data_IF_911891987918
#
_entry.id   IF_911891987918
#
_cell.length_a   1.000
_cell.length_b   1.000
_cell.length_c   1.000
_cell.angle_alpha   90.00
_cell.angle_beta   90.00
_cell.angle_gamma   90.00
#
_symmetry.space_group_name_H-M   'P 1'
#
loop_
_entity.id
_entity.type
_entity.pdbx_description
1 polymer ?
#
# COMPACT_ATOMS: atom_id res chain seq x y z
N UNK A 1 -15.35 -35.64 -0.75
CA UNK A 1 -16.54 -34.63 0.00
C UNK A 1 -16.11 -33.14 -0.42
N UNK A 2 -17.23 -32.53 -0.69
CA UNK A 2 -17.02 -31.02 -0.96
C UNK A 2 -16.99 -30.40 0.50
N UNK A 3 -16.08 -29.65 0.78
CA UNK A 3 -16.00 -28.55 2.09
C UNK A 3 -17.03 -27.67 1.88
N UNK A 4 -17.30 -26.70 2.50
CA UNK A 4 -18.11 -25.36 2.58
C UNK A 4 -17.19 -24.67 1.73
N UNK A 5 -18.15 -23.41 1.64
CA UNK A 5 -16.39 -22.51 0.77
C UNK A 5 -17.21 -21.37 1.21
N UNK A 6 -16.40 -20.56 1.99
CA UNK A 6 -16.47 -19.31 1.83
C UNK A 6 -15.62 -17.90 1.74
N UNK A 7 -16.68 -17.21 0.74
CA UNK A 7 -16.03 -16.01 0.19
C UNK A 7 -15.93 -14.42 1.22
N UNK A 8 -14.53 -14.17 1.38
CA UNK A 8 -14.88 -13.36 2.66
C UNK A 8 -14.79 -11.77 1.31
N UNK A 9 -15.51 -10.73 1.50
CA UNK A 9 -15.27 -9.54 0.25
C UNK A 9 -15.28 -8.31 1.10
N UNK A 10 -14.54 -7.63 1.01
CA UNK A 10 -14.21 -6.17 2.22
C UNK A 10 -15.04 -5.39 0.88
N UNK A 11 -16.02 -4.60 1.58
CA UNK A 11 -16.98 -3.78 0.63
C UNK A 11 -17.50 -2.27 1.66
N UNK A 12 -16.43 -1.86 2.52
CA UNK A 12 -16.85 -0.96 3.31
C UNK A 12 -16.44 0.81 3.06
N UNK A 13 -17.56 1.21 2.97
CA UNK A 13 -16.70 2.90 2.73
C UNK A 13 -17.73 3.79 3.02
N UNK A 14 -17.30 4.54 3.20
CA UNK A 14 -17.54 6.06 4.25
C UNK A 14 -17.83 7.53 2.93
N UNK A 15 -16.98 7.24 2.37
CA UNK A 15 -16.58 8.37 1.26
C UNK A 15 -17.84 8.22 0.38
N UNK A 16 -19.06 9.37 0.13
CA UNK A 16 -19.87 8.54 -1.04
C UNK A 16 -19.46 8.68 -2.50
N UNK A 17 -18.71 9.62 -3.12
CA UNK A 17 -17.88 9.60 -4.39
C UNK A 17 -16.86 8.22 -4.42
N UNK A 18 -16.26 7.85 -3.86
CA UNK A 18 -15.01 6.72 -3.73
C UNK A 18 -16.14 5.68 -4.11
N UNK A 19 -17.38 5.36 -2.39
CA UNK A 19 -18.66 4.43 -2.93
C UNK A 19 -19.03 4.01 -3.80
N UNK A 20 -19.54 5.19 -4.50
CA UNK A 20 -20.34 5.38 -6.23
C UNK A 20 -19.51 4.74 -6.73
N UNK A 21 -17.78 4.62 -7.29
CA UNK A 21 -17.08 4.65 -7.70
C UNK A 21 -16.80 2.91 -7.88
N UNK A 22 -16.59 2.67 -6.74
CA UNK A 22 -16.22 1.23 -6.20
C UNK A 22 -17.19 0.28 -6.33
N UNK A 23 -18.82 0.67 -6.38
CA UNK A 23 -19.94 0.36 -6.54
C UNK A 23 -20.06 -0.37 -7.81
N UNK A 24 -19.64 0.70 -9.09
CA UNK A 24 -19.73 0.42 -10.47
C UNK A 24 -18.44 -0.61 -10.75
N UNK A 25 -17.25 -0.36 -10.53
CA UNK A 25 -16.21 -1.38 -10.86
C UNK A 25 -16.56 -2.21 -10.07
N UNK A 26 -17.12 -3.03 -9.35
CA UNK A 26 -17.95 -3.80 -8.05
C UNK A 26 -18.59 -4.86 -9.07
N UNK A 27 -19.53 -4.17 -10.00
CA UNK A 27 -20.58 -4.22 -11.10
C UNK A 27 -19.84 -4.81 -12.23
N UNK A 28 -19.19 -4.58 -12.85
CA UNK A 28 -17.65 -5.33 -14.21
C UNK A 28 -16.91 -5.91 -13.51
N UNK A 29 -16.27 -6.03 -12.64
CA UNK A 29 -15.33 -7.04 -11.73
C UNK A 29 -15.92 -8.62 -11.09
N UNK A 30 -16.09 -8.03 -9.81
CA UNK A 30 -16.24 -9.06 -8.90
C UNK A 30 -17.63 -9.89 -9.02
N UNK A 31 -18.78 -9.33 -9.19
CA UNK A 31 -19.80 -9.76 -9.42
C UNK A 31 -20.18 -10.50 -10.35
N UNK A 32 -19.29 -10.48 -11.58
CA UNK A 32 -19.67 -11.68 -12.83
C UNK A 32 -18.76 -12.55 -12.15
N UNK A 33 -18.05 -12.37 -11.68
CA UNK A 33 -16.91 -13.34 -11.41
C UNK A 33 -17.28 -14.67 -10.29
N UNK A 34 -18.16 -14.20 -9.36
CA UNK A 34 -19.17 -15.03 -8.42
C UNK A 34 -20.43 -15.28 -9.22
N UNK A 35 -21.15 -14.36 -10.43
CA UNK A 35 -21.75 -15.53 -10.86
C UNK A 35 -21.68 -16.87 -11.45
N UNK A 36 -20.12 -16.67 -11.86
CA UNK A 36 -19.89 -17.51 -13.29
C UNK A 36 -19.04 -18.75 -12.50
N UNK A 37 -18.48 -18.80 -10.69
CA UNK A 37 -18.48 -19.83 -10.17
C UNK A 37 -18.86 -20.87 -10.11
N UNK A 38 -18.41 -22.42 -10.65
CA UNK A 38 -18.96 -23.58 -10.93
C UNK A 38 -19.23 -24.56 -10.08
N UNK A 39 -18.48 -24.42 -8.60
CA UNK A 39 -19.00 -24.10 -6.94
C UNK A 39 -18.97 -22.57 -6.61
N UNK A 40 -20.55 -22.42 -6.01
CA UNK A 40 -20.92 -21.43 -5.16
C UNK A 40 -20.48 -21.40 -3.83
N UNK A 41 -19.59 -20.33 -4.08
CA UNK A 41 -19.29 -19.89 -2.30
C UNK A 41 -20.44 -19.29 -1.39
N UNK A 42 -20.73 -19.34 -0.02
CA UNK A 42 -20.97 -18.74 0.63
C UNK A 42 -20.59 -17.18 0.61
N UNK A 43 -21.11 -15.67 0.55
CA UNK A 43 -19.74 -15.11 0.45
C UNK A 43 -20.90 -13.97 1.34
N UNK A 44 -19.66 -13.69 2.43
CA UNK A 44 -19.59 -12.70 3.17
C UNK A 44 -19.08 -11.69 3.12
N UNK A 45 -19.91 -10.51 3.00
CA UNK A 45 -19.63 -8.60 2.55
C UNK A 45 -19.34 -8.20 4.18
N UNK A 46 -18.26 -7.51 4.60
CA UNK A 46 -18.17 -6.33 5.04
C UNK A 46 -18.65 -5.17 3.93
N UNK A 47 -19.68 -4.70 4.83
CA UNK A 47 -20.13 -3.43 4.37
C UNK A 47 -19.71 -2.19 5.80
N UNK A 48 -19.88 -0.83 5.45
CA UNK A 48 -20.07 0.30 6.87
C UNK A 48 -21.52 0.59 6.59
N UNK A 49 -22.32 0.89 7.76
CA UNK A 49 -23.49 1.28 8.17
C UNK A 49 -23.63 2.81 7.60
N UNK A 50 -22.57 3.17 7.41
CA UNK A 50 -22.73 5.03 7.31
C UNK A 50 -22.49 5.09 5.78
N UNK A 51 -22.05 3.80 5.03
CA UNK A 51 -21.96 3.94 3.39
C UNK A 51 -23.01 4.43 2.57
N UNK A 52 -23.18 5.78 2.20
CA UNK A 52 -24.58 6.39 1.29
C UNK A 52 -25.19 5.09 0.16
N UNK A 53 -24.07 4.56 -0.41
CA UNK A 53 -24.69 3.68 -1.30
C UNK A 53 -24.72 2.30 -0.53
N UNK A 54 -24.99 2.17 0.65
CA UNK A 54 -25.09 0.35 1.32
C UNK A 54 -26.39 -0.05 0.58
N UNK A 55 -27.46 0.37 0.62
CA UNK A 55 -28.00 -0.52 -0.07
C UNK A 55 -28.30 -0.59 -1.53
N UNK A 56 -28.23 -0.01 -2.04
CA UNK A 56 -27.54 -0.75 -3.90
C UNK A 56 -26.76 -1.37 -3.77
N UNK A 57 -25.57 -1.51 -2.67
CA UNK A 57 -24.28 -2.42 -2.65
C UNK A 57 -24.68 -3.87 -2.16
N UNK A 58 -25.44 -4.05 -1.30
CA UNK A 58 -26.15 -5.12 -0.87
C UNK A 58 -26.97 -5.75 -2.20
N UNK A 59 -28.02 -4.93 -2.62
CA UNK A 59 -28.91 -5.15 -3.94
C UNK A 59 -27.78 -5.73 -5.05
N UNK A 60 -26.57 -5.14 -5.35
CA UNK A 60 -25.38 -5.76 -6.04
C UNK A 60 -25.29 -7.17 -5.82
N UNK A 61 -24.71 -7.23 -4.41
CA UNK A 61 -24.44 -8.68 -3.74
C UNK A 61 -25.11 -9.44 -3.97
N UNK A 62 -26.34 -9.38 -3.36
CA UNK A 62 -27.68 -10.49 -3.27
C UNK A 62 -28.15 -10.42 -4.96
N UNK A 63 -27.57 -9.93 -6.14
CA UNK A 63 -27.82 -10.30 -7.38
C UNK A 63 -26.51 -11.50 -7.82
N UNK A 64 -25.70 -11.91 -6.76
CA UNK A 64 -24.48 -12.72 -7.73
C UNK A 64 -24.83 -14.16 -8.18
N UNK A 65 -26.24 -14.61 -7.33
CA UNK A 65 -26.69 -16.02 -7.51
C UNK A 65 -25.91 -16.87 -6.26
N UNK A 66 -25.12 -16.15 -5.30
CA UNK A 66 -24.98 -16.48 -4.15
C UNK A 66 -25.33 -16.45 -2.66
N UNK A 67 -25.54 -17.76 -1.71
CA UNK A 67 -25.80 -17.03 -0.51
C UNK A 67 -25.12 -15.98 0.13
N UNK A 68 -25.83 -14.93 0.27
CA UNK A 68 -24.34 -13.63 0.66
C UNK A 68 -25.10 -13.43 2.24
N UNK A 69 -24.15 -13.00 2.79
CA UNK A 69 -24.10 -12.63 4.51
C UNK A 69 -23.26 -11.25 4.46
N UNK A 70 -24.00 -10.28 5.24
CA UNK A 70 -23.79 -8.67 5.30
C UNK A 70 -23.12 -8.77 6.89
N UNK A 71 -22.23 -7.91 6.77
CA UNK A 71 -21.03 -7.98 8.07
C UNK A 71 -21.50 -6.79 8.58
N UNK A 72 -21.97 -5.51 8.92
CA UNK A 72 -22.01 -4.43 9.64
C UNK A 72 -20.36 -3.94 9.90
N UNK A 73 -19.98 -3.29 10.00
CA UNK A 73 -19.11 -2.67 10.82
C UNK A 73 -18.52 -1.33 9.98
N UNK A 74 -18.34 -0.83 11.33
CA UNK A 74 -17.78 1.15 10.97
C UNK A 74 -16.14 1.03 10.82
N UNK A 75 -15.60 -0.03 10.90
CA UNK A 75 -14.27 0.19 10.42
C UNK A 75 -13.65 -0.64 8.67
N UNK A 76 -12.86 -0.09 8.24
CA UNK A 76 -12.25 -0.95 7.08
C UNK A 76 -11.26 -1.25 6.97
N UNK A 77 -10.79 -1.97 8.38
CA UNK A 77 -10.18 -2.55 8.98
C UNK A 77 -10.27 -4.06 9.10
N UNK A 78 -10.26 -5.05 8.78
CA UNK A 78 -10.39 -6.81 9.13
C UNK A 78 -9.82 -7.47 9.38
N UNK A 79 -8.26 -7.12 9.77
CA UNK A 79 -7.23 -7.73 10.45
C UNK A 79 -8.35 -7.91 11.61
N UNK A 80 -8.36 -9.60 12.28
CA UNK A 80 -8.60 -9.78 13.80
C UNK A 80 -9.86 -9.87 14.18
N UNK A 81 -10.79 -9.31 12.84
CA UNK A 81 -11.99 -9.30 13.20
C UNK A 81 -12.87 -10.77 12.96
N UNK A 82 -13.88 -11.31 13.58
CA UNK A 82 -15.02 -11.54 13.69
C UNK A 82 -15.58 -12.36 12.70
N UNK A 83 -15.58 -12.84 11.66
CA UNK A 83 -16.34 -13.32 9.78
C UNK A 83 -17.50 -14.18 10.44
N UNK A 84 -17.79 -14.57 12.00
CA UNK A 84 -19.17 -15.23 11.88
C UNK A 84 -19.19 -16.54 11.34
N UNK A 85 -17.39 -17.33 11.19
CA UNK A 85 -17.70 -18.70 9.97
C UNK A 85 -17.96 -19.80 11.22
N UNK A 86 -18.88 -20.63 10.95
CA UNK A 86 -18.70 -21.89 11.59
C UNK A 86 -17.70 -22.95 11.92
N UNK A 87 -17.50 -23.36 13.01
CA UNK A 87 -16.49 -24.32 13.43
C UNK A 87 -16.35 -25.26 12.80
N UNK A 88 -16.55 -25.57 11.77
CA UNK A 88 -16.32 -27.15 10.59
C UNK A 88 -14.89 -26.53 9.99
N UNK A 89 -14.79 -27.74 9.64
CA UNK A 89 -13.76 -27.70 8.24
C UNK A 89 -14.20 -27.71 7.12
N UNK A 90 -13.69 -26.21 6.32
CA UNK A 90 -14.08 -25.14 5.97
C UNK A 90 -13.05 -25.01 4.66
N UNK A 91 -13.37 -24.01 3.58
CA UNK A 91 -12.32 -23.26 2.50
C UNK A 91 -12.66 -21.91 3.18
N UNK A 92 -11.78 -21.15 3.15
CA UNK A 92 -11.97 -19.77 3.37
C UNK A 92 -11.32 -18.92 2.21
N UNK A 93 -11.62 -17.87 1.24
CA UNK A 93 -11.13 -17.26 0.33
C UNK A 93 -11.48 -16.08 0.51
N UNK A 94 -9.77 -14.85 0.21
CA UNK A 94 -10.38 -13.51 0.01
C UNK A 94 -10.70 -12.89 -0.88
N UNK A 95 -11.29 -11.72 -1.18
CA UNK A 95 -10.80 -11.21 -2.52
C UNK A 95 -11.26 -9.48 -2.29
N UNK A 96 -10.92 -8.68 -2.98
CA UNK A 96 -11.40 -7.57 -2.82
C UNK A 96 -12.55 -7.21 -3.74
N UNK A 97 -13.49 -6.41 -3.78
CA UNK A 97 -14.81 -6.11 -4.54
C UNK A 97 -14.48 -5.40 -5.76
N UNK A 98 -12.98 -5.36 -5.93
CA UNK A 98 -12.78 -4.84 -7.45
C UNK A 98 -12.10 -5.94 -8.49
N UNK A 99 -11.87 -7.51 -7.67
CA UNK A 99 -11.34 -8.11 -8.60
C UNK A 99 -11.85 -9.08 -9.13
N UNK A 100 -11.71 -10.03 -9.77
CA UNK A 100 -11.78 -10.93 -10.65
C UNK A 100 -11.11 -12.51 -10.40
N UNK A 101 -11.91 -13.91 -9.83
CA UNK A 101 -11.67 -15.21 -9.73
C UNK A 101 -11.75 -15.85 -11.43
N UNK A 102 -11.36 -16.56 -11.30
CA UNK A 102 -11.24 -17.69 -12.84
C UNK A 102 -12.63 -18.57 -12.30
N UNK A 103 -13.85 -19.02 -13.65
CA UNK A 103 -15.17 -19.63 -12.98
C UNK A 103 -14.48 -20.93 -12.01
N UNK A 104 -13.84 -21.75 -12.72
CA UNK A 104 -13.27 -22.59 -11.33
C UNK A 104 -12.73 -22.77 -10.44
N UNK A 105 -12.42 -21.31 -10.18
CA UNK A 105 -11.73 -21.12 -8.78
C UNK A 105 -12.40 -21.72 -7.77
N UNK A 106 -13.28 -21.83 -6.79
CA UNK A 106 -14.12 -22.09 -5.78
C UNK A 106 -13.79 -23.52 -5.78
N UNK A 107 -14.22 -23.91 -6.78
CA UNK A 107 -14.33 -25.94 -7.27
C UNK A 107 -12.66 -26.43 -7.35
N UNK A 108 -11.67 -25.85 -7.78
CA UNK A 108 -10.25 -26.16 -8.00
C UNK A 108 -9.92 -26.33 -6.58
N UNK A 109 -10.02 -24.78 -5.65
CA UNK A 109 -9.52 -24.46 -4.53
C UNK A 109 -10.04 -25.91 -3.64
N UNK A 110 -11.35 -25.99 -3.60
CA UNK A 110 -12.17 -27.10 -2.85
C UNK A 110 -11.78 -29.02 -2.97
N UNK A 111 -11.71 -28.56 -4.46
CA UNK A 111 -10.72 -30.00 -4.73
C UNK A 111 -9.84 -30.21 -4.10
N UNK A 112 -8.66 -28.83 -4.15
CA UNK A 112 -7.26 -29.47 -3.82
C UNK A 112 -7.34 -29.29 -2.13
N UNK A 113 -8.02 -28.85 -1.31
CA UNK A 113 -8.15 -28.98 0.18
C UNK A 113 -8.46 -30.39 0.25
N UNK A 114 -7.23 -30.34 1.63
CA UNK A 114 -7.11 -31.65 2.73
C UNK A 114 -8.79 -31.59 3.12
N UNK A 115 -8.95 -33.40 3.50
CA UNK A 115 -10.19 -33.72 4.31
C UNK A 115 -10.11 -32.81 5.51
N UNK A 116 -8.99 -32.74 6.14
CA UNK A 116 -8.65 -32.21 7.65
C UNK A 116 -7.50 -31.11 7.97
N UNK A 117 -7.10 -30.62 8.90
CA UNK A 117 -5.74 -29.81 9.04
C UNK A 117 -5.75 -28.51 8.40
N UNK A 118 -5.00 -27.50 8.70
CA UNK A 118 -5.12 -26.15 8.13
C UNK A 118 -3.73 -26.24 7.16
N UNK A 119 -4.39 -25.93 5.68
CA UNK A 119 -3.45 -25.72 4.27
C UNK A 119 -4.15 -24.32 4.05
N UNK A 120 -2.29 -23.64 3.69
CA UNK A 120 -2.73 -22.71 2.46
C UNK A 120 -3.16 -23.21 1.43
N UNK A 121 -3.80 -22.35 0.40
CA UNK A 121 -4.42 -23.03 -1.47
C UNK A 121 -4.00 -22.04 -1.85
N UNK A 122 -3.14 -21.89 -2.78
CA UNK A 122 -2.43 -20.77 -3.43
C UNK A 122 -2.75 -21.24 -5.11
N UNK A 123 -2.82 -19.51 -5.62
CA UNK A 123 -3.26 -19.74 -6.47
C UNK A 123 -1.91 -18.84 -7.13
N UNK A 124 -1.08 -19.20 -7.83
CA UNK A 124 0.32 -18.36 -8.18
C UNK A 124 0.42 -17.67 -8.88
N UNK A 125 -0.44 -17.91 -10.22
CA UNK A 125 -0.59 -17.13 -11.30
C UNK A 125 -1.98 -16.79 -11.50
N UNK A 126 -2.16 -15.83 -12.59
CA UNK A 126 -3.26 -14.59 -12.83
C UNK A 126 -2.64 -13.82 -13.41
N UNK A 127 -3.47 -12.38 -13.95
CA UNK A 127 -3.43 -11.08 -14.77
C UNK A 127 -3.11 -10.14 -13.78
N UNK A 128 -3.04 -9.29 -14.12
CA UNK A 128 -2.71 -7.88 -13.71
C UNK A 128 -3.35 -6.61 -14.28
N UNK A 129 -4.75 -6.45 -14.20
CA UNK A 129 -5.49 -5.29 -15.54
C UNK A 129 -4.85 -3.33 -14.94
N UNK A 130 -4.10 -2.98 -15.77
CA UNK A 130 -3.59 -1.96 -15.67
C UNK A 130 -3.64 -0.84 -16.91
N UNK A 131 -3.68 -0.01 -16.75
CA UNK A 131 -3.92 1.54 -18.41
C UNK A 131 -4.64 0.56 -19.35
N UNK A 132 -5.79 -0.18 -19.32
CA UNK A 132 -6.22 -0.50 -20.26
C UNK A 132 -5.86 -2.03 -20.94
N UNK A 133 -4.84 -2.29 -20.56
CA UNK A 133 -4.07 -3.45 -21.04
C UNK A 133 -3.85 -4.93 -19.68
N UNK A 134 -3.83 -6.32 -20.07
CA UNK A 134 -3.75 -7.31 -18.97
C UNK A 134 -2.41 -7.48 -18.94
N UNK A 135 -1.46 -7.79 -17.72
CA UNK A 135 0.09 -8.53 -17.89
C UNK A 135 -0.42 -9.52 -16.90
N UNK A 136 0.37 -10.88 -17.36
CA UNK A 136 0.45 -11.89 -16.80
C UNK A 136 1.57 -11.87 -15.44
N UNK A 137 1.43 -11.88 -14.19
CA UNK A 137 1.64 -12.08 -12.95
C UNK A 137 1.85 -13.66 -12.28
N UNK A 138 2.77 -14.12 -12.11
CA UNK A 138 3.08 -14.94 -10.84
C UNK A 138 3.71 -14.63 -9.36
N UNK A 139 3.22 -14.86 -8.70
CA UNK A 139 2.79 -14.34 -7.50
C UNK A 139 2.54 -15.61 -6.08
N UNK A 140 3.09 -16.15 -5.73
CA UNK A 140 2.70 -17.02 -4.74
C UNK A 140 2.14 -16.73 -3.66
N UNK A 141 2.07 -15.59 -2.91
CA UNK A 141 2.15 -14.74 -1.81
C UNK A 141 1.01 -13.79 -2.09
N UNK A 142 0.36 -14.04 -3.23
CA UNK A 142 -0.67 -12.87 -3.60
C UNK A 142 -2.00 -13.04 -3.01
N UNK A 143 -2.54 -11.66 -2.72
CA UNK A 143 -4.13 -11.79 -2.00
C UNK A 143 -4.98 -12.52 -2.33
N UNK A 144 -5.01 -13.72 -3.39
CA UNK A 144 -6.09 -14.38 -3.65
C UNK A 144 -6.10 -15.99 -3.15
N UNK A 145 -4.79 -16.42 -1.90
CA UNK A 145 -4.66 -16.88 -1.62
C UNK A 145 -6.15 -17.36 -0.62
N UNK A 146 -6.46 -18.96 -0.75
CA UNK A 146 -7.31 -19.14 0.24
C UNK A 146 -6.61 -20.30 1.41
N UNK A 147 -7.12 -20.22 2.68
CA UNK A 147 -7.05 -21.48 3.84
C UNK A 147 -8.29 -22.40 3.77
N UNK A 148 -7.64 -23.57 3.80
CA UNK A 148 -8.46 -25.11 4.29
C UNK A 148 -8.32 -25.41 6.11
N UNK A 149 -9.22 -24.71 6.69
CA UNK A 149 -9.02 -25.07 7.63
C UNK A 149 -10.55 -24.93 8.92
N UNK A 150 -10.42 -25.30 10.16
CA UNK A 150 -11.47 -25.49 10.88
C UNK A 150 -11.75 -24.21 12.31
N UNK A 151 -10.78 -23.71 12.26
CA UNK A 151 -10.63 -22.55 13.24
C UNK A 151 -10.04 -20.98 13.30
N UNK A 152 -9.50 -20.81 11.79
CA UNK A 152 -8.63 -19.65 11.58
C UNK A 152 -9.42 -18.96 10.52
N UNK A 153 -8.86 -17.45 10.99
CA UNK A 153 -9.32 -16.73 9.89
C UNK A 153 -7.97 -16.64 8.77
N UNK A 154 -8.48 -16.03 7.87
CA UNK A 154 -7.71 -15.78 6.90
C UNK A 154 -7.35 -14.18 7.04
N UNK A 155 -7.42 -13.65 7.64
CA UNK A 155 -7.39 -12.03 8.08
C UNK A 155 -6.68 -11.96 9.37
N UNK A 156 -6.61 -13.19 9.93
CA UNK A 156 -5.42 -12.80 11.14
C UNK A 156 -4.15 -12.39 11.25
N UNK A 157 -3.60 -12.92 9.41
CA UNK A 157 -2.05 -12.81 9.05
C UNK A 157 -2.10 -11.84 7.69
N UNK A 158 -1.41 -11.57 7.22
CA UNK A 158 -1.38 -11.04 5.92
C UNK A 158 -1.20 -11.82 4.79
N UNK A 159 -1.61 -11.69 3.88
CA UNK A 159 -1.45 -13.25 2.58
C UNK A 159 -0.19 -13.44 2.31
N UNK A 160 0.79 -12.60 2.56
CA UNK A 160 2.25 -13.21 2.26
C UNK A 160 2.42 -14.28 2.91
N UNK A 161 2.46 -13.88 4.33
CA UNK A 161 2.76 -15.04 5.27
C UNK A 161 2.05 -16.35 5.28
N UNK A 162 1.05 -16.58 4.55
CA UNK A 162 0.05 -17.97 4.14
C UNK A 162 0.92 -19.45 4.42
N UNK A 163 2.24 -18.98 3.18
CA UNK A 163 3.03 -20.06 2.72
C UNK A 163 4.00 -20.20 3.69
N UNK A 164 4.18 -19.63 5.08
CA UNK A 164 4.89 -19.33 5.92
C UNK A 164 4.72 -19.59 6.84
N UNK A 165 3.36 -19.72 7.30
CA UNK A 165 2.80 -20.10 8.52
C UNK A 165 2.07 -21.66 8.53
N UNK A 166 1.31 -22.25 7.09
CA UNK A 166 1.03 -22.98 7.43
C UNK A 166 1.82 -23.72 6.26
N UNK A 167 1.45 -25.10 6.13
CA UNK A 167 1.44 -26.08 4.55
C UNK A 167 0.56 -25.47 3.53
N UNK A 168 1.04 -25.79 2.37
CA UNK A 168 0.74 -25.09 1.44
C UNK A 168 0.55 -26.53 0.04
N UNK A 169 -0.72 -25.90 -0.58
CA UNK A 169 -1.18 -26.70 -1.89
C UNK A 169 -1.18 -25.41 -3.46
N UNK A 170 -0.42 -25.75 -4.21
CA UNK A 170 -0.94 -25.28 -5.44
C UNK A 170 -2.06 -25.87 -6.37
N UNK A 171 -3.34 -24.69 -6.59
CA UNK A 171 -4.47 -25.30 -7.08
C UNK A 171 -4.13 -25.63 -8.32
N UNK A 172 -3.41 -24.84 -8.81
CA UNK A 172 -3.06 -24.63 -10.56
C UNK A 172 -2.22 -23.72 -11.03
N UNK A 173 -1.45 -24.48 -12.54
CA UNK A 173 -0.28 -23.63 -12.61
C UNK A 173 -1.18 -22.53 -13.17
N UNK A 174 -2.56 -22.75 -14.67
CA UNK A 174 -3.23 -21.35 -14.92
C UNK A 174 -3.14 -20.59 -14.10
N UNK A 175 -3.66 -19.68 -15.09
CA UNK A 175 -3.80 -18.00 -14.11
C UNK A 175 -5.55 -18.00 -13.69
N UNK A 176 -5.36 -17.98 -12.38
CA UNK A 176 -7.09 -18.38 -11.71
C UNK A 176 -7.79 -16.64 -11.31
N UNK A 177 -6.78 -15.60 -11.31
CA UNK A 177 -7.11 -14.17 -10.69
C UNK A 177 -6.97 -13.26 -12.06
N UNK A 178 -8.11 -12.28 -11.84
CA UNK A 178 -6.85 -10.54 -11.64
C UNK A 178 -7.02 -9.90 -11.04
N UNK A 179 -6.25 -8.94 -11.09
CA UNK A 179 -5.67 -7.99 -9.69
C UNK A 179 -6.10 -6.66 -10.74
N UNK A 180 -7.59 -6.08 -10.86
CA UNK A 180 -7.30 -4.59 -11.16
C UNK A 180 -6.71 -3.61 -9.92
N UNK A 181 -6.32 -2.92 -11.36
CA UNK A 181 -5.49 -1.70 -10.49
C UNK A 181 -6.08 -0.19 -11.37
N UNK A 182 -6.23 0.54 -10.28
CA UNK A 182 -6.98 1.69 -10.56
C UNK A 182 -6.77 2.88 -9.27
N UNK A 183 -6.96 3.85 -9.52
CA UNK A 183 -6.61 5.01 -9.09
C UNK A 183 -6.56 4.89 -7.12
N UNK A 184 -7.71 4.49 -6.99
CA UNK A 184 -8.06 3.98 -5.72
C UNK A 184 -7.66 2.56 -4.45
N UNK A 185 -7.00 2.36 -5.80
CA UNK A 185 -6.36 0.66 -5.05
C UNK A 185 -5.00 1.04 -4.09
N UNK A 186 -5.24 0.33 -2.84
CA UNK A 186 -4.00 0.62 -1.89
C UNK A 186 -2.43 0.41 -1.86
N UNK A 187 -3.08 -0.49 -3.00
CA UNK A 187 -0.97 -1.03 -3.08
C UNK A 187 -0.23 -1.15 -4.46
N UNK A 188 0.55 -0.52 -5.01
CA UNK A 188 1.26 -0.16 -6.40
C UNK A 188 2.44 -0.59 -7.13
N UNK A 189 2.59 -1.73 -6.46
CA UNK A 189 4.20 -1.99 -6.52
C UNK A 189 3.94 -2.80 -8.16
N UNK A 190 3.65 -2.61 -9.36
CA UNK A 190 3.64 -3.63 -10.41
C UNK A 190 5.42 -3.77 -10.83
N UNK A 191 6.22 -2.78 -10.41
CA UNK A 191 7.69 -2.77 -11.27
C UNK A 191 8.57 -4.03 -10.37
N UNK A 192 8.01 -4.50 -9.46
CA UNK A 192 8.86 -5.05 -8.84
C UNK A 192 8.62 -6.59 -9.56
N UNK A 193 7.55 -6.95 -10.05
CA UNK A 193 7.20 -8.50 -11.00
C UNK A 193 7.94 -8.21 -12.14
N UNK A 194 8.47 -9.57 -12.55
CA UNK A 194 8.14 -9.21 -14.20
C UNK A 194 6.92 -9.85 -14.89
N UNK A 195 6.42 -8.55 -15.65
CA UNK A 195 5.05 -8.90 -15.89
C UNK A 195 5.70 -8.79 -17.41
N UNK A 196 4.56 -9.83 -18.34
CA UNK A 196 4.84 -10.11 -19.73
C UNK A 196 3.03 -9.39 -19.70
N UNK A 197 3.19 -8.39 -21.08
CA UNK A 197 1.68 -7.94 -21.31
C UNK A 197 1.42 -9.04 -22.46
N UNK A 198 -0.52 -9.17 -21.78
CA UNK A 198 -1.03 -10.64 -23.21
C UNK A 198 -2.04 -9.96 -23.63
N UNK A 199 -1.67 -10.38 -25.03
CA UNK A 199 -3.10 -10.05 -25.74
C UNK A 199 -4.19 -10.29 -25.80
N UNK A 200 -4.30 -11.53 -25.14
CA UNK A 200 -5.61 -12.23 -25.09
C UNK A 200 -6.27 -12.64 -23.71
N UNK A 201 -7.21 -12.73 -22.65
CA UNK A 201 -7.66 -13.60 -21.29
C UNK A 201 -8.20 -14.48 -22.21
N UNK A 202 -8.55 -16.02 -21.79
CA UNK A 202 -9.48 -16.81 -21.98
C UNK A 202 -10.60 -16.40 -20.91
N UNK A 203 -11.43 -15.33 -21.92
CA UNK A 203 -12.74 -15.05 -22.00
C UNK A 203 -13.75 -16.20 -21.59
N UNK A 204 -13.53 -17.96 -21.57
CA UNK A 204 -14.40 -18.95 -20.91
C UNK A 204 -13.98 -19.36 -19.48
N UNK A 205 -12.77 -19.06 -19.04
CA UNK A 205 -12.42 -19.28 -17.73
C UNK A 205 -12.37 -17.81 -16.82
N UNK A 206 -12.00 -17.14 -17.48
CA UNK A 206 -12.32 -15.67 -16.72
C UNK A 206 -13.42 -14.66 -17.38
N UNK A 207 -14.63 -15.40 -16.75
CA UNK A 207 -15.77 -14.19 -18.00
C UNK A 207 -16.24 -12.99 -17.05
N UNK A 208 -15.45 -12.17 -17.85
CA UNK A 208 -15.01 -10.76 -17.67
C UNK A 208 -15.27 -10.02 -19.10
N UNK A 209 -15.67 -8.63 -18.76
CA UNK A 209 -15.56 -7.84 -19.74
C UNK A 209 -14.20 -6.93 -19.45
N UNK A 210 -13.45 -6.81 -19.77
CA UNK A 210 -12.05 -5.84 -19.68
C UNK A 210 -12.56 -4.31 -19.90
N UNK A 211 -13.45 -4.19 -21.27
CA UNK A 211 -13.78 -2.91 -21.83
C UNK A 211 -14.90 -2.60 -21.16
N UNK A 212 -15.41 -3.42 -20.22
CA UNK A 212 -16.94 -2.56 -19.40
C UNK A 212 -15.84 -1.83 -18.35
N UNK A 213 -14.92 -2.61 -17.65
CA UNK A 213 -14.40 -2.11 -16.45
C UNK A 213 -13.27 -0.76 -16.89
N UNK A 214 -13.11 -1.19 -18.13
CA UNK A 214 -11.87 0.32 -18.02
C UNK A 214 -13.00 1.28 -18.42
N UNK A 215 -14.00 1.33 -19.26
CA UNK A 215 -15.10 2.13 -19.09
C UNK A 215 -15.64 2.71 -18.27
N UNK A 216 -16.00 1.61 -17.09
CA UNK A 216 -15.83 2.16 -15.35
C UNK A 216 -15.24 3.12 -14.56
N UNK A 217 -13.76 2.64 -14.63
CA UNK A 217 -12.63 2.97 -14.41
C UNK A 217 -12.62 4.90 -15.12
N UNK A 218 -12.90 4.58 -16.10
CA UNK A 218 -12.79 6.00 -16.97
C UNK A 218 -14.25 6.95 -16.66
N UNK A 219 -14.86 6.67 -16.63
CA UNK A 219 -16.26 7.05 -16.18
C UNK A 219 -16.42 7.49 -14.45
N UNK A 220 -15.60 7.03 -13.73
CA UNK A 220 -15.20 7.29 -12.27
C UNK A 220 -14.11 8.37 -11.98
N UNK A 221 -13.65 8.86 -13.14
CA UNK A 221 -12.84 10.02 -13.19
C UNK A 221 -11.44 9.30 -12.65
N UNK A 222 -10.83 8.18 -12.17
CA UNK A 222 -10.10 7.06 -12.05
C UNK A 222 -9.13 6.81 -13.37
N UNK A 223 -8.78 8.13 -14.12
CA UNK A 223 -7.39 7.65 -15.13
C UNK A 223 -6.49 6.55 -14.00
N UNK A 224 -5.99 5.79 -15.14
CA UNK A 224 -4.90 5.46 -15.04
C UNK A 224 -3.69 5.87 -14.70
N UNK A 225 -3.87 6.78 -14.11
CA UNK A 225 -2.98 8.06 -13.48
C UNK A 225 -2.28 7.28 -12.30
N UNK A 226 -0.81 7.77 -12.38
CA UNK A 226 0.17 7.71 -11.46
C UNK A 226 -0.73 7.93 -9.81
N UNK A 227 -0.06 6.94 -9.09
CA UNK A 227 -0.39 6.92 -7.91
C UNK A 227 -0.89 8.25 -6.94
N UNK A 228 0.46 9.59 -7.76
CA UNK A 228 0.76 10.47 -7.12
C UNK A 228 -0.83 11.09 -6.36
N UNK A 229 -1.64 11.10 -7.62
CA UNK A 229 -3.02 11.92 -7.55
C UNK A 229 -4.31 11.64 -6.65
N UNK A 230 -3.78 10.13 -6.44
CA UNK A 230 -5.34 9.94 -5.64
C UNK A 230 -5.21 10.07 -4.41
N UNK A 231 -4.26 9.85 -3.17
CA UNK A 231 -3.88 10.26 -2.39
C UNK A 231 -4.76 11.76 -1.43
N UNK A 232 -5.34 12.51 -2.57
CA UNK A 232 -6.04 13.29 -2.03
C UNK A 232 -7.67 12.95 -1.31
N UNK A 233 -7.56 11.92 -0.34
CA UNK A 233 -8.81 12.24 0.30
C UNK A 233 -8.93 13.32 1.85
N UNK A 234 -9.97 14.34 1.74
CA UNK A 234 -9.65 15.01 2.65
C UNK A 234 -10.18 14.43 4.11
N UNK A 235 -9.24 14.17 4.78
CA UNK A 235 -9.16 13.56 6.64
C UNK A 235 -8.48 12.14 6.55
N UNK A 236 -7.58 11.41 6.02
CA UNK A 236 -6.94 10.06 5.58
C UNK A 236 -5.31 10.74 5.80
N UNK A 237 -4.85 10.58 6.35
CA UNK A 237 -3.65 10.96 6.92
C UNK A 237 -3.27 9.73 6.60
N UNK A 238 -2.21 8.93 5.97
CA UNK A 238 -1.38 7.68 5.90
C UNK A 238 -0.18 7.49 6.54
N UNK A 239 0.26 7.10 7.63
CA UNK A 239 1.32 7.00 8.73
C UNK A 239 2.68 6.99 7.68
N UNK A 240 3.49 7.53 7.83
CA UNK A 240 4.68 8.03 7.05
C UNK A 240 5.43 6.42 6.71
N UNK A 241 5.38 5.82 7.64
CA UNK A 241 5.86 4.26 7.25
C UNK A 241 5.27 3.64 6.23
N UNK A 242 3.92 3.78 6.04
CA UNK A 242 3.17 3.32 5.12
C UNK A 242 3.29 3.88 3.44
N UNK A 243 3.03 5.37 3.83
CA UNK A 243 3.89 6.05 2.51
C UNK A 243 4.86 5.40 1.94
N UNK A 244 6.17 5.83 2.79
CA UNK A 244 7.33 5.50 2.29
C UNK A 244 7.71 3.80 1.76
N UNK A 245 7.00 2.70 2.22
CA UNK A 245 6.97 1.57 2.26
C UNK A 245 5.88 1.44 0.41
N UNK A 246 4.79 1.85 0.57
CA UNK A 246 3.95 2.16 -1.09
C UNK A 246 4.36 3.09 -1.75
N UNK A 247 6.00 3.77 -1.97
CA UNK A 247 6.56 4.11 -2.97
C UNK A 247 7.89 3.99 -3.02
N UNK A 248 7.90 2.57 -2.01
CA UNK A 248 9.41 1.85 -2.62
C UNK A 248 10.90 2.58 -2.03
N UNK A 249 10.32 3.32 -1.37
CA UNK A 249 11.82 3.86 -0.14
C UNK A 249 12.65 3.11 0.59
N UNK A 250 13.79 3.00 0.60
CA UNK A 250 14.71 2.61 1.59
C UNK A 250 14.36 2.34 3.14
N UNK A 251 13.73 3.74 3.26
CA UNK A 251 13.77 4.52 5.02
C UNK A 251 12.90 2.93 5.58
N UNK A 252 12.70 2.84 4.91
CA UNK A 252 11.32 1.22 5.45
C UNK A 252 11.42 -0.41 4.69
N UNK A 253 12.62 -0.45 4.07
CA UNK A 253 12.93 -1.63 3.18
C UNK A 253 13.80 -1.83 3.49
N UNK A 254 15.11 -1.07 3.72
CA UNK A 254 16.32 -1.22 4.42
C UNK A 254 16.46 -0.78 5.59
N UNK A 255 16.13 0.31 5.91
CA UNK A 255 16.80 1.11 7.65
C UNK A 255 15.01 0.93 8.09
N UNK A 256 15.55 1.05 9.29
CA UNK A 256 14.59 1.22 10.45
C UNK A 256 13.86 2.15 10.72
N UNK A 257 13.48 3.26 9.64
CA UNK A 257 13.21 4.25 10.05
C UNK A 257 11.50 4.76 10.25
N UNK A 258 10.58 3.82 10.04
CA UNK A 258 9.21 3.85 9.95
C UNK A 258 8.83 4.72 10.96
N UNK A 259 8.90 3.96 11.87
CA UNK A 259 8.19 4.49 13.37
C UNK A 259 8.73 5.22 14.14
N UNK A 260 9.96 5.91 13.64
CA UNK A 260 10.51 7.00 13.44
C UNK A 260 9.84 8.23 12.79
N UNK A 261 9.91 8.04 11.82
CA UNK A 261 8.79 9.44 10.66
C UNK A 261 7.47 8.92 11.75
N UNK A 262 6.46 7.49 11.89
CA UNK A 262 5.33 7.93 12.57
C UNK A 262 4.93 9.26 13.37
N UNK A 263 6.16 8.62 14.34
CA UNK A 263 5.97 9.40 15.61
C UNK A 263 6.06 11.36 15.14
N UNK A 264 7.20 11.55 14.23
CA UNK A 264 7.54 12.73 14.09
C UNK A 264 6.60 13.09 13.55
N UNK A 265 5.42 12.54 12.50
CA UNK A 265 4.58 13.17 12.00
C UNK A 265 3.29 13.59 12.50
N UNK A 266 3.24 12.51 13.98
CA UNK A 266 1.95 13.16 14.81
C UNK A 266 2.48 14.39 15.72
N UNK A 267 3.99 14.26 16.58
CA UNK A 267 4.26 15.84 16.92
C UNK A 267 4.16 17.17 15.92
N UNK A 268 4.96 17.00 15.11
CA UNK A 268 5.62 17.76 14.00
C UNK A 268 4.15 18.21 13.00
N UNK A 269 3.38 17.20 12.17
CA UNK A 269 2.38 17.44 11.52
C UNK A 269 2.86 18.82 10.44
N UNK A 270 3.95 18.05 9.79
CA UNK A 270 4.65 19.33 8.62
C UNK A 270 3.94 19.62 7.76
N UNK A 271 3.73 20.65 7.21
CA UNK A 271 3.56 21.15 6.01
C UNK A 271 4.56 21.52 4.75
N UNK A 272 5.42 22.00 5.45
CA UNK A 272 6.93 22.24 4.48
C UNK A 272 7.46 21.42 4.83
N UNK A 273 7.72 20.73 3.98
CA UNK A 273 9.19 19.49 3.60
C UNK A 273 10.11 20.19 2.73
N UNK A 274 11.78 19.63 2.84
CA UNK A 274 12.81 19.71 2.59
C UNK A 274 13.43 18.16 2.82
N UNK A 275 13.77 17.70 1.19
CA UNK A 275 14.65 16.61 1.54
C UNK A 275 16.04 16.78 1.08
N UNK A 276 17.15 16.84 0.97
CA UNK A 276 18.41 16.56 0.88
C UNK A 276 18.73 15.18 0.24
N UNK A 277 19.20 14.68 -0.81
CA UNK A 277 19.39 13.48 -1.24
C UNK A 277 17.66 12.82 -2.03
N UNK A 278 17.91 13.25 -3.05
CA UNK A 278 16.44 12.67 -3.34
C UNK A 278 16.47 11.16 -4.06
N UNK A 279 17.70 10.81 -5.00
CA UNK A 279 17.84 9.74 -5.67
C UNK A 279 16.45 9.22 -6.64
N UNK A 280 15.58 8.73 -6.63
CA UNK A 280 14.87 8.82 -7.03
C UNK A 280 13.54 8.96 -7.27
N UNK A 281 13.36 9.73 -6.19
CA UNK A 281 12.35 10.80 -5.36
C UNK A 281 11.19 9.91 -4.72
N UNK A 282 11.03 8.34 -4.49
CA UNK A 282 10.24 7.49 -3.98
C UNK A 282 10.20 8.36 -2.21
N UNK A 283 10.68 8.59 -1.84
CA UNK A 283 10.42 9.10 -0.32
C UNK A 283 10.06 10.84 -0.31
N UNK A 284 9.96 11.93 -1.40
CA UNK A 284 9.33 12.98 -1.94
C UNK A 284 8.07 12.57 -2.04
N UNK A 285 7.44 11.67 -3.12
CA UNK A 285 6.82 11.05 -3.14
C UNK A 285 5.76 10.53 -2.12
N UNK A 286 6.39 9.94 -1.07
CA UNK A 286 5.84 9.11 0.22
C UNK A 286 5.49 10.39 0.87
N UNK A 287 6.19 11.48 1.15
CA UNK A 287 5.70 12.95 2.13
C UNK A 287 4.84 13.19 1.52
N UNK A 288 4.67 13.60 0.56
CA UNK A 288 3.23 14.05 -0.24
C UNK A 288 2.05 13.14 -0.29
N UNK A 289 1.85 11.91 -0.16
CA UNK A 289 1.06 11.08 -0.25
C UNK A 289 0.85 11.16 1.52
N UNK A 290 1.93 11.30 2.27
CA UNK A 290 1.66 11.32 3.62
C UNK A 290 0.41 12.20 4.46
N UNK A 291 1.12 13.94 3.58
CA UNK A 291 0.28 15.06 3.68
C UNK A 291 0.35 15.81 2.32
N UNK A 292 -0.67 15.75 1.96
CA UNK A 292 -1.16 15.73 0.62
C UNK A 292 -1.25 17.31 0.37
N UNK A 293 -1.75 18.10 1.48
CA UNK A 293 -1.45 19.79 1.65
C UNK A 293 0.05 19.67 1.86
N UNK A 294 1.08 19.05 2.04
CA UNK A 294 1.86 19.34 2.54
C UNK A 294 3.10 20.07 0.91
N UNK A 295 4.04 21.00 0.92
CA UNK A 295 4.78 21.65 -0.19
C UNK A 295 6.15 20.80 0.27
N UNK A 296 6.27 19.99 -0.93
CA UNK A 296 7.68 19.09 -0.25
C UNK A 296 8.28 19.72 -1.61
N UNK A 297 10.06 19.96 -1.22
CA UNK A 297 11.06 20.32 -1.75
C UNK A 297 12.31 19.30 -2.04
N UNK A 298 12.83 18.91 -2.49
CA UNK A 298 14.08 18.26 -2.73
C UNK A 298 15.10 19.02 -3.23
N UNK A 299 16.02 18.41 -2.68
CA UNK A 299 17.39 18.77 -3.18
C UNK A 299 18.71 18.06 -3.63
N UNK A 300 18.93 17.56 -4.96
CA UNK A 300 19.80 16.84 -5.24
C UNK A 300 20.85 17.33 -6.16
N UNK A 301 21.69 16.70 -6.29
CA UNK A 301 22.62 16.89 -8.14
C UNK A 301 21.87 16.71 -9.38
N UNK A 302 21.01 15.74 -9.14
CA UNK A 302 19.73 15.36 -10.45
C UNK A 302 19.02 15.98 -10.00
N UNK A 303 18.10 16.54 -11.03
CA UNK A 303 16.84 17.30 -11.32
C UNK A 303 15.82 15.49 -11.42
N UNK A 304 14.67 15.55 -10.53
CA UNK A 304 14.05 14.24 -11.11
C UNK A 304 12.67 14.49 -11.58
N UNK A 305 12.72 14.53 -12.59
CA UNK A 305 11.11 14.91 -13.51
C UNK A 305 10.23 14.11 -12.88
N UNK A 306 8.74 15.65 -12.81
CA UNK A 306 7.96 15.75 -12.47
C UNK A 306 8.05 15.76 -10.79
N UNK A 307 9.08 16.14 -10.20
CA UNK A 307 8.97 16.44 -8.30
C UNK A 307 10.10 17.85 -8.57
N UNK A 308 10.04 18.52 -7.41
CA UNK A 308 9.92 20.25 -7.16
C UNK A 308 11.83 19.65 -6.41
N UNK A 309 12.44 19.86 -7.20
CA UNK A 309 13.79 19.68 -7.10
C UNK A 309 15.08 20.89 -7.17
N UNK A 310 15.52 21.15 -6.52
CA UNK A 310 16.64 22.12 -6.47
C UNK A 310 17.63 21.40 -6.69
N UNK A 311 18.53 21.78 -7.73
CA UNK A 311 19.89 21.50 -7.90
C UNK A 311 21.17 22.01 -7.11
N UNK A 312 21.20 20.98 -6.68
CA UNK A 312 22.83 21.54 -5.17
C UNK A 312 23.85 20.23 -5.75
N UNK A 313 24.73 20.74 -5.02
CA UNK A 313 26.24 20.01 -5.35
C UNK A 313 27.09 20.50 -3.82
N UNK A 314 26.49 18.86 -2.92
CA UNK A 314 26.97 19.27 -1.67
C UNK A 314 28.36 19.49 -1.57
N UNK A 315 28.99 20.55 -0.86
CA UNK A 315 28.27 20.92 0.26
C UNK A 315 27.74 22.72 -0.06
N UNK A 316 27.85 22.91 -1.20
CA UNK A 316 26.82 24.84 -2.01
C UNK A 316 25.26 23.86 -1.36
N UNK A 317 25.03 24.73 -0.63
CA UNK A 317 23.24 24.81 -0.26
C UNK A 317 22.78 26.17 -0.53
N UNK A 318 23.44 27.36 -1.20
CA UNK A 318 23.19 28.35 -1.34
C UNK A 318 22.33 28.50 -2.27
N UNK A 319 21.69 27.56 -3.45
CA UNK A 319 20.76 27.28 -4.24
C UNK A 319 19.25 27.00 -3.97
N UNK A 320 19.46 26.22 -2.62
CA UNK A 320 18.30 25.47 -1.52
C UNK A 320 17.76 26.53 -0.84
N UNK A 321 18.80 27.27 -0.15
CA UNK A 321 18.86 28.37 1.01
C UNK A 321 17.83 29.64 -0.23
N UNK A 322 18.09 30.09 -1.25
CA UNK A 322 17.74 30.45 -2.09
C UNK A 322 16.47 30.46 -2.22
N UNK A 323 16.12 29.21 -2.39
CA UNK A 323 14.71 28.00 -2.97
C UNK A 323 13.48 28.78 -1.22
N UNK A 324 13.95 28.45 -0.42
CA UNK A 324 13.49 28.17 0.71
C UNK A 324 12.84 29.78 1.24
N UNK A 325 13.80 30.69 1.36
CA UNK A 325 13.49 32.52 1.39
C UNK A 325 12.48 32.75 1.06
N UNK A 326 12.17 32.25 -0.46
CA UNK A 326 10.77 32.44 -1.43
C UNK A 326 9.38 31.51 -0.61
N UNK A 327 9.86 30.26 -0.38
CA UNK A 327 8.66 29.21 0.23
C UNK A 327 8.45 30.30 1.08
N UNK A 328 9.22 30.58 2.10
CA UNK A 328 9.43 30.98 3.80
C UNK A 328 9.56 29.85 4.15
N UNK A 329 9.38 29.88 5.81
CA UNK A 329 10.44 28.79 7.26
C UNK A 329 9.64 27.72 6.87
N UNK A 330 10.30 26.44 6.91
CA UNK A 330 9.70 25.42 6.67
C UNK A 330 9.56 24.09 7.97
N UNK A 331 9.18 23.14 8.18
CA UNK A 331 8.45 22.52 9.28
C UNK A 331 9.88 21.45 9.43
N UNK A 332 10.19 20.87 8.50
CA UNK A 332 11.02 19.57 8.47
C UNK A 332 11.93 19.59 7.19
N UNK A 333 13.14 19.44 7.50
CA UNK A 333 14.38 19.14 7.18
C UNK A 333 15.12 17.69 7.24
N UNK A 334 15.03 16.66 5.85
CA UNK A 334 15.40 15.33 5.92
C UNK A 334 17.05 15.51 5.08
N UNK A 335 18.19 15.08 6.22
CA UNK A 335 19.35 15.37 5.37
C UNK A 335 19.76 13.69 4.77
N UNK A 336 19.52 13.18 3.65
CA UNK A 336 19.50 11.77 3.35
C UNK A 336 20.46 12.07 2.14
N UNK A 337 21.49 12.90 1.90
CA UNK A 337 22.59 13.39 0.93
C UNK A 337 23.92 12.59 1.43
N UNK A 338 24.82 13.37 1.02
CA UNK A 338 26.16 12.63 1.15
C UNK A 338 26.29 11.48 1.90
N UNK A 339 26.12 11.62 3.00
CA UNK A 339 26.38 10.67 4.54
C UNK A 339 27.39 10.94 4.56
N UNK A 340 28.42 12.23 4.47
CA UNK A 340 29.45 12.41 4.59
C UNK A 340 29.68 13.33 6.16
N UNK A 341 30.06 13.15 6.95
CA UNK A 341 29.36 14.18 8.36
C UNK A 341 30.37 15.41 8.37
N UNK A 342 31.19 16.12 7.56
CA UNK A 342 31.57 17.47 7.14
C UNK A 342 30.22 18.08 6.39
N UNK A 343 29.85 17.23 5.83
CA UNK A 343 28.51 17.94 4.35
C UNK A 343 27.02 17.86 5.31
N UNK A 344 26.87 16.55 6.09
CA UNK A 344 25.37 16.86 6.91
C UNK A 344 26.07 17.98 7.78
N UNK A 345 26.77 18.02 8.78
CA UNK A 345 27.15 19.39 9.46
C UNK A 345 27.07 20.69 9.26
N UNK A 346 27.35 20.87 7.68
CA UNK A 346 27.44 21.97 7.00
C UNK A 346 26.33 22.06 6.27
N UNK A 347 25.34 21.22 6.27
CA UNK A 347 23.64 21.36 5.62
C UNK A 347 23.25 21.64 6.67
N UNK A 348 23.34 21.24 8.24
CA UNK A 348 22.59 21.59 9.14
C UNK A 348 22.72 23.03 9.44
N UNK A 349 24.33 23.67 9.15
CA UNK A 349 24.69 24.83 9.66
C UNK A 349 24.22 26.12 8.75
N UNK A 350 23.77 25.79 7.45
CA UNK A 350 23.43 26.23 6.47
C UNK A 350 22.02 26.59 6.07
N UNK A 351 21.15 25.48 6.80
CA UNK A 351 19.56 25.32 6.86
C UNK A 351 19.16 25.95 7.96
N UNK A 352 19.64 25.73 9.04
CA UNK A 352 19.24 25.99 10.84
C UNK A 352 17.78 26.94 10.47
N UNK A 353 18.44 28.19 9.89
CA UNK A 353 17.81 29.08 9.75
C UNK A 353 16.61 29.50 8.85
N UNK A 354 16.33 28.32 8.05
CA UNK A 354 15.35 28.20 7.44
C UNK A 354 14.26 27.11 8.26
N UNK A 355 14.64 26.80 9.16
CA UNK A 355 13.30 26.10 10.01
C UNK A 355 12.44 27.37 10.39
N UNK A 356 11.03 27.14 10.55
CA UNK A 356 10.55 27.43 11.79
C UNK A 356 10.68 27.10 13.12
N UNK A 357 10.22 28.19 13.86
CA UNK A 357 10.90 27.66 15.50
C UNK A 357 9.51 26.82 15.71
N UNK A 358 10.01 25.39 16.62
CA UNK A 358 9.48 23.87 16.82
C UNK A 358 9.45 23.40 15.54
N UNK A 359 10.36 23.45 14.48
CA UNK A 359 10.47 22.76 13.05
C UNK A 359 11.58 21.82 13.50
N UNK A 360 12.21 20.67 12.78
CA UNK A 360 12.86 20.16 13.31
C UNK A 360 13.86 19.69 11.89
N UNK A 361 15.33 19.28 12.10
CA UNK A 361 16.38 18.90 10.76
C UNK A 361 16.75 17.36 11.42
N UNK A 362 16.11 16.63 10.46
CA UNK A 362 16.68 15.25 10.80
C UNK A 362 18.26 14.27 9.84
N UNK A 363 19.08 14.31 10.69
CA UNK A 363 20.48 13.97 9.58
C UNK A 363 19.80 12.28 9.62
N UNK A 364 20.09 11.08 8.85
CA UNK A 364 20.07 9.88 8.09
C UNK A 364 21.29 9.49 7.90
N UNK A 365 21.39 7.85 7.94
CA UNK A 365 22.46 7.32 7.79
C UNK A 365 23.74 7.81 8.28
N UNK A 366 23.78 7.57 9.64
CA UNK A 366 25.06 8.10 10.32
C UNK A 366 25.93 6.94 10.23
N UNK A 367 27.43 7.25 9.95
CA UNK A 367 28.02 5.73 9.27
C UNK A 367 28.44 5.28 10.62
N UNK A 368 28.86 6.25 11.49
CA UNK A 368 29.45 5.90 12.35
C UNK A 368 28.98 6.38 13.82
N UNK A 369 29.58 5.88 14.94
CA UNK A 369 28.67 6.05 16.11
C UNK A 369 29.77 7.56 17.05
N UNK A 370 30.47 7.79 16.03
CA UNK A 370 30.91 9.08 16.46
C UNK A 370 30.74 10.04 16.03
N UNK A 371 30.10 9.67 14.49
CA UNK A 371 29.44 10.45 13.74
C UNK A 371 28.06 10.93 14.84
N UNK A 372 27.07 10.61 15.12
CA UNK A 372 25.90 10.60 16.25
C UNK A 372 26.43 11.23 17.67
N UNK A 373 28.06 11.19 18.17
CA UNK A 373 28.21 12.14 19.05
C UNK A 373 28.70 13.45 18.51
N UNK A 374 28.72 13.34 17.81
CA UNK A 374 28.99 14.69 16.96
C UNK A 374 27.45 15.80 17.04
N UNK A 375 26.70 15.19 16.77
CA UNK A 375 25.09 15.60 17.14
C UNK A 375 24.77 15.68 18.27
N UNK A 376 24.65 14.91 19.35
CA UNK A 376 24.49 14.38 20.46
C UNK A 376 25.48 16.32 21.17
N UNK A 377 26.33 16.04 21.04
CA UNK A 377 27.46 17.47 21.66
C UNK A 377 26.88 18.37 21.07
N UNK A 378 26.09 18.64 19.87
CA UNK A 378 25.13 20.16 19.82
C UNK A 378 23.64 19.95 20.21
N UNK A 379 23.71 18.90 21.15
CA UNK A 379 22.09 18.84 21.82
C UNK A 379 20.88 18.06 21.43
N UNK A 380 21.43 17.76 20.14
CA UNK A 380 20.55 16.80 19.34
C UNK A 380 19.91 15.39 19.89
N UNK A 381 19.07 14.65 19.70
CA UNK A 381 18.53 13.57 19.83
C UNK A 381 19.20 12.55 18.77
N UNK A 382 20.01 11.07 19.28
CA UNK A 382 20.23 10.39 18.34
C UNK A 382 19.52 8.92 18.20
N UNK A 383 19.19 8.70 17.27
CA UNK A 383 18.87 7.28 17.09
C UNK A 383 19.45 5.73 16.66
N UNK A 384 19.94 5.06 16.95
CA UNK A 384 21.15 4.00 16.98
C UNK A 384 20.18 2.72 16.81
N UNK A 385 19.69 2.34 15.87
CA UNK A 385 18.59 0.84 15.49
C UNK A 385 20.06 -0.30 15.09
N UNK A 386 21.11 -0.04 14.71
CA UNK A 386 22.59 -1.05 13.97
C UNK A 386 22.73 -1.79 14.32
N UNK A 387 22.27 -2.27 15.84
CA UNK A 387 22.42 -3.44 16.72
C UNK A 387 21.03 -4.15 15.95
N UNK A 388 20.31 -3.85 16.30
CA UNK A 388 18.60 -4.60 15.66
C UNK A 388 18.73 -4.64 14.62
N UNK A 389 19.39 -3.91 13.65
CA UNK A 389 19.20 -4.42 12.38
C UNK A 389 20.29 -5.19 11.45
N UNK A 390 21.26 -4.70 11.83
CA UNK A 390 22.74 -5.29 11.96
C UNK A 390 23.55 -4.58 10.48
N UNK A 391 22.83 -3.35 10.72
CA UNK A 391 23.31 -2.36 9.37
C UNK A 391 23.73 -1.06 10.28
N UNK A 392 25.28 -1.38 9.71
CA UNK A 392 26.42 -0.53 10.41
C UNK A 392 25.67 0.98 10.21
N UNK A 393 25.01 1.62 9.00
CA UNK A 393 24.43 3.20 8.52
C UNK A 393 22.69 3.00 9.12
N UNK A 394 22.50 2.03 10.19
CA UNK A 394 20.90 2.58 10.53
C UNK A 394 20.89 3.43 11.78
N UNK A 395 21.46 4.73 11.81
CA UNK A 395 21.08 5.59 12.75
C UNK A 395 21.20 7.02 12.16
N UNK A 396 20.61 8.05 13.07
CA UNK A 396 19.82 8.83 12.57
C UNK A 396 19.88 10.26 13.88
N UNK A 397 20.29 11.06 13.76
CA UNK A 397 20.06 12.68 14.42
C UNK A 397 18.89 13.41 14.29
N UNK A 398 18.11 14.19 15.30
CA UNK A 398 16.81 15.02 15.29
C UNK A 398 17.45 16.35 15.96
N UNK A 399 17.38 17.42 14.99
CA UNK A 399 17.56 18.30 16.10
C UNK A 399 15.87 19.23 15.89
N UNK A 400 15.75 20.42 17.05
CA UNK A 400 14.73 21.11 16.98
C UNK A 400 14.73 22.41 17.35
N UNK A 401 14.25 23.19 16.68
CA UNK A 401 14.87 24.86 16.43
C UNK A 401 13.89 25.30 17.72
N UNK A 402 14.23 26.03 18.62
CA UNK A 402 13.97 26.64 19.81
C UNK A 402 13.43 27.75 19.60
N UNK A 403 14.45 28.05 19.23
CA UNK A 403 14.60 29.78 19.28
C UNK A 403 14.76 30.36 17.47
#
# INVERSE_FOLDING_TARGET
>A
MTLPHYMLIQSAYTDAGLSARRLEITRHSCLPSLRYQHLKPVVHVVVNPADPWLRERKALFESSGCEVRFLERNTWRLYGEDWELPSVHKVVSRMDDDDVLAAEFCELTNATAPAFGDCALIWPSGYVFWRSAAFSLTHPGNQFVSLATTNHDPHEIGHWKFVKTWPFRRVSTKPGWIWIRHGDAVTSTIRKYRQRRVNRIDSARIPINLRAIDRAIAASGLASGDYAEHARRPGHSVPPSQALTIHGSDKTSVHNYGAFYDELWNDLKPLRIVEIGVLTGASLRAWKYATPAATVIGADRNLVPGLDVVQIVTPDYGPLVERLKAVGPVDLIIDDGSHVLRDQLAGAEALWDCLRVGGAYVVEDLQTESDGEAFGDRGWSVYDWSRKTGRWDDRLAIGWRKH
#
